data_IF_005975773586
#
_entry.id   IF_005975773586
#
_cell.length_a   1.000
_cell.length_b   1.000
_cell.length_c   1.000
_cell.angle_alpha   90.00
_cell.angle_beta   90.00
_cell.angle_gamma   90.00
#
_symmetry.space_group_name_H-M   'P 1'
#
loop_
_entity.id
_entity.type
_entity.pdbx_description
1 polymer ?
#
# COMPACT_ATOMS: atom_id res chain seq x y z
N UNK A 1 19.03 -3.24 -9.14
CA UNK A 1 18.84 -3.74 -10.90
C UNK A 1 17.54 -2.93 -11.45
N UNK A 2 18.00 -2.74 -12.50
CA UNK A 2 16.75 -2.39 -13.52
C UNK A 2 15.80 -3.36 -13.68
N UNK A 3 13.89 -2.76 -13.57
CA UNK A 3 12.81 -3.50 -13.21
C UNK A 3 12.86 -4.27 -12.37
N UNK A 4 13.36 -3.91 -10.82
CA UNK A 4 13.34 -5.03 -9.56
C UNK A 4 12.12 -4.09 -8.43
N UNK A 5 10.89 -4.41 -8.56
CA UNK A 5 9.99 -3.84 -7.83
C UNK A 5 9.85 -4.26 -6.62
N UNK A 6 10.97 -6.01 -6.62
CA UNK A 6 11.62 -6.05 -5.19
C UNK A 6 12.21 -5.01 -4.47
N UNK A 7 13.12 -4.73 -4.81
CA UNK A 7 14.10 -3.21 -4.53
C UNK A 7 13.30 -2.54 -4.04
N UNK A 8 12.00 -2.00 -4.22
CA UNK A 8 11.25 -0.80 -3.61
C UNK A 8 10.82 -0.80 -2.87
N UNK A 9 10.52 -0.23 -1.53
CA UNK A 9 9.96 -0.59 -0.51
C UNK A 9 8.78 -0.29 -0.54
N UNK A 10 8.37 1.07 -1.37
CA UNK A 10 7.20 1.03 -1.96
C UNK A 10 6.32 0.35 -2.71
N UNK A 11 7.11 -0.31 -3.66
CA UNK A 11 6.15 -1.37 -4.07
C UNK A 11 6.02 -2.55 -3.34
N UNK A 12 7.16 -3.16 -2.68
CA UNK A 12 6.20 -4.34 -2.00
C UNK A 12 5.73 -4.03 -0.75
N UNK A 13 6.03 -3.25 0.02
CA UNK A 13 5.45 -2.92 1.40
C UNK A 13 3.95 -2.55 1.32
N UNK A 14 3.62 -0.77 0.78
CA UNK A 14 2.61 -0.86 0.43
C UNK A 14 1.70 -1.21 -0.04
N UNK A 15 2.00 -1.36 -1.77
CA UNK A 15 0.75 -1.72 -2.62
C UNK A 15 0.65 -3.03 -2.42
N UNK A 16 1.39 -3.62 -2.28
CA UNK A 16 0.55 -5.56 -1.57
C UNK A 16 -0.20 -5.17 -0.45
N UNK A 17 -0.24 -4.50 0.54
CA UNK A 17 -0.90 -4.14 1.87
C UNK A 17 -2.05 -3.60 1.21
N UNK A 18 -2.10 -2.31 0.13
CA UNK A 18 -3.42 -2.20 -0.44
C UNK A 18 -4.30 -3.06 -1.52
N UNK A 19 -3.19 -3.86 -2.01
CA UNK A 19 -3.74 -4.62 -3.26
C UNK A 19 -4.87 -5.82 -1.92
N UNK A 20 -4.17 -6.36 -0.57
CA UNK A 20 -4.90 -7.35 0.13
C UNK A 20 -6.29 -6.21 0.71
N UNK A 21 -6.23 -4.67 0.96
CA UNK A 21 -7.53 -4.21 1.26
C UNK A 21 -7.86 -3.96 0.79
N UNK A 22 -8.08 -4.14 -0.49
CA UNK A 22 -9.10 -4.04 -2.01
C UNK A 22 -9.29 -5.35 -2.32
N UNK A 23 -8.35 -6.37 -2.00
CA UNK A 23 -9.17 -7.79 -2.94
C UNK A 23 -10.76 -8.02 -2.61
N UNK A 24 -11.05 -7.59 -1.29
CA UNK A 24 -12.33 -7.94 -1.05
C UNK A 24 -13.47 -6.88 -1.30
N UNK A 25 -13.28 -6.02 -1.93
CA UNK A 25 -14.15 -4.42 -1.88
C UNK A 25 -14.36 -4.35 -3.35
N UNK A 26 -15.73 -4.22 -4.02
CA UNK A 26 -16.21 -3.66 -4.81
C UNK A 26 -15.94 -2.32 -4.72
N UNK A 27 -15.39 -1.79 -5.50
CA UNK A 27 -14.94 -0.32 -5.99
C UNK A 27 -15.99 0.45 -7.10
N UNK A 28 -17.29 1.19 -6.55
CA UNK A 28 -18.15 1.23 -7.22
C UNK A 28 -18.07 2.51 -8.33
N UNK A 29 -17.34 3.07 -7.32
CA UNK A 29 -17.04 4.83 -8.30
C UNK A 29 -15.40 4.93 -7.95
N UNK A 30 -15.19 6.47 -8.70
CA UNK A 30 -13.71 7.16 -8.80
C UNK A 30 -13.88 7.40 -7.22
N UNK A 31 -14.89 8.14 -6.77
CA UNK A 31 -14.94 8.36 -5.57
C UNK A 31 -15.03 7.68 -4.15
N UNK A 32 -15.41 6.18 -4.20
CA UNK A 32 -15.52 5.70 -3.30
C UNK A 32 -13.97 4.92 -3.55
N UNK A 33 -13.36 4.81 -4.71
CA UNK A 33 -11.55 4.44 -4.93
C UNK A 33 -11.09 5.04 -3.99
N UNK A 34 -11.18 6.64 -4.21
CA UNK A 34 -10.55 7.73 -3.07
C UNK A 34 -10.77 7.61 -1.65
N UNK A 35 -12.07 7.17 -1.30
CA UNK A 35 -12.55 6.91 0.03
C UNK A 35 -12.43 6.02 0.99
N UNK A 36 -11.55 4.67 -0.17
CA UNK A 36 -10.82 3.54 0.48
C UNK A 36 -9.41 3.72 0.61
N UNK A 37 -9.05 4.62 -0.12
CA UNK A 37 -7.51 4.74 -0.31
C UNK A 37 -7.04 6.55 1.13
N UNK A 38 -8.18 6.73 1.50
CA UNK A 38 -8.02 7.49 2.76
C UNK A 38 -8.13 6.55 3.66
N UNK A 39 -9.27 5.99 3.71
CA UNK A 39 -9.19 4.75 5.13
C UNK A 39 -8.12 4.20 4.87
N UNK A 40 -7.85 3.82 3.60
CA UNK A 40 -6.67 2.26 4.19
C UNK A 40 -5.66 3.42 4.62
N UNK A 41 -4.90 5.07 4.47
CA UNK A 41 -3.63 5.32 4.90
C UNK A 41 -4.02 6.14 6.47
N UNK A 42 -5.35 6.49 6.93
CA UNK A 42 -5.94 6.43 8.02
C UNK A 42 -5.27 5.56 9.08
N UNK A 43 -5.50 3.87 8.61
CA UNK A 43 -5.33 2.87 9.27
C UNK A 43 -3.67 2.60 9.34
N UNK A 44 -2.86 3.28 9.00
CA UNK A 44 -1.23 2.94 8.89
C UNK A 44 -0.56 3.79 10.12
N UNK A 45 -0.19 3.27 10.90
CA UNK A 45 0.82 4.42 11.58
C UNK A 45 2.20 4.47 11.00
N UNK A 46 2.93 5.36 11.55
CA UNK A 46 4.38 5.50 10.99
C UNK A 46 5.25 4.57 11.17
N UNK A 47 5.00 3.53 12.17
CA UNK A 47 5.70 2.05 12.42
C UNK A 47 5.35 1.20 11.17
N UNK A 48 4.63 1.29 10.52
CA UNK A 48 4.15 0.85 9.49
C UNK A 48 5.00 1.12 8.07
N UNK A 49 5.03 2.49 7.75
CA UNK A 49 5.86 2.94 7.16
C UNK A 49 7.38 2.95 7.04
N UNK A 50 7.73 2.61 8.57
CA UNK A 50 9.33 2.72 9.14
C UNK A 50 9.82 1.01 8.54
N UNK A 51 8.89 0.17 8.67
CA UNK A 51 8.90 -1.33 8.89
C UNK A 51 8.94 -1.13 7.13
N UNK A 52 8.56 -0.75 5.95
CA UNK A 52 8.47 -0.91 4.94
C UNK A 52 9.86 -0.33 4.30
N UNK A 53 10.15 0.60 4.77
CA UNK A 53 11.27 1.43 4.39
C UNK A 53 12.67 0.86 4.64
N UNK A 54 12.43 0.10 5.95
CA UNK A 54 13.85 -0.28 7.03
C UNK A 54 14.01 -2.11 6.19
N UNK A 55 13.03 -2.54 5.36
CA UNK A 55 12.86 -3.96 4.70
C UNK A 55 13.61 -4.42 3.81
N UNK A 56 14.47 -2.88 2.98
CA UNK A 56 15.51 -3.24 2.27
C UNK A 56 17.03 -3.55 2.78
N UNK A 57 17.71 -4.72 2.22
CA UNK A 57 18.94 -5.29 2.94
C UNK A 57 19.93 -3.90 2.21
#
# INVERSE_FOLDING_TARGET
>A
PSYSPNLAPRNYHVFLALQNFLSEKKLASREDCGNRLLEFSANRDQVFYYRGIMKLP
#
